data_IF_608148991544
#
_entry.id   IF_608148991544
#
_cell.length_a   1.000
_cell.length_b   1.000
_cell.length_c   1.000
_cell.angle_alpha   90.00
_cell.angle_beta   90.00
_cell.angle_gamma   90.00
#
_symmetry.space_group_name_H-M   'P 1'
#
loop_
_entity.id
_entity.type
_entity.pdbx_description
1 polymer ?
#
# COMPACT_ATOMS: atom_id res chain seq x y z
N UNK A 1 -16.77 -10.80 -19.12
CA UNK A 1 -17.39 -9.86 -19.61
C UNK A 1 -16.98 -8.42 -18.75
N UNK A 2 -16.59 -7.15 -19.77
CA UNK A 2 -16.05 -5.89 -18.97
C UNK A 2 -17.15 -5.09 -18.99
N UNK A 3 -17.38 -4.56 -18.03
CA UNK A 3 -18.56 -3.48 -17.88
C UNK A 3 -17.48 -2.25 -17.02
N UNK A 4 -18.66 -1.15 -17.69
CA UNK A 4 -18.29 0.39 -17.36
C UNK A 4 -19.17 1.12 -16.57
N UNK A 5 -18.43 1.29 -14.78
CA UNK A 5 -19.09 1.99 -14.14
C UNK A 5 -18.99 3.48 -13.73
N UNK A 6 -20.27 4.28 -13.53
CA UNK A 6 -19.23 5.69 -12.81
C UNK A 6 -20.06 5.69 -11.43
N UNK A 7 -18.20 6.31 -10.85
CA UNK A 7 -17.53 6.58 -9.62
C UNK A 7 -18.35 7.63 -9.07
N UNK A 8 -19.99 8.05 -8.23
CA UNK A 8 -20.25 9.01 -8.03
C UNK A 8 -19.64 10.06 -6.63
N UNK A 9 -18.40 9.38 -6.42
CA UNK A 9 -17.60 10.31 -5.29
C UNK A 9 -16.33 11.45 -6.30
N UNK A 10 -15.97 10.79 -7.26
CA UNK A 10 -15.00 10.85 -8.09
C UNK A 10 -15.80 11.72 -9.08
N UNK A 11 -17.03 10.91 -9.83
CA UNK A 11 -17.07 11.21 -11.51
C UNK A 11 -16.43 11.35 -12.10
N UNK A 12 -16.03 9.60 -11.95
CA UNK A 12 -15.34 8.94 -13.16
C UNK A 12 -16.00 7.99 -13.57
N UNK A 13 -15.68 7.54 -14.58
CA UNK A 13 -15.84 6.34 -15.64
C UNK A 13 -14.69 4.87 -14.74
N UNK A 14 -15.19 4.35 -14.41
CA UNK A 14 -14.15 3.15 -14.53
C UNK A 14 -14.89 1.71 -14.62
N UNK A 15 -13.08 1.17 -15.50
CA UNK A 15 -13.77 -0.59 -16.57
C UNK A 15 -13.34 -1.48 -14.91
N UNK A 16 -14.13 -2.23 -15.11
CA UNK A 16 -14.51 -3.24 -14.22
C UNK A 16 -13.95 -4.65 -15.80
N UNK A 17 -12.86 -5.30 -15.45
CA UNK A 17 -12.51 -6.38 -16.66
C UNK A 17 -12.19 -7.67 -15.47
N UNK A 18 -12.93 -8.89 -15.24
CA UNK A 18 -12.69 -9.71 -14.31
C UNK A 18 -11.86 -10.57 -14.78
N UNK A 19 -11.92 -10.82 -15.76
CA UNK A 19 -10.97 -11.97 -16.78
C UNK A 19 -9.47 -11.33 -16.85
N UNK A 20 -8.98 -9.54 -16.31
CA UNK A 20 -7.72 -9.18 -16.38
C UNK A 20 -6.48 -9.75 -15.36
N UNK A 21 -6.76 -10.53 -14.30
CA UNK A 21 -6.11 -11.39 -13.30
C UNK A 21 -5.40 -12.45 -13.77
N UNK A 22 -6.19 -13.33 -14.80
CA UNK A 22 -5.44 -14.79 -14.98
C UNK A 22 -4.77 -14.34 -16.52
N UNK A 23 -4.81 -13.05 -16.52
CA UNK A 23 -3.26 -12.61 -17.79
C UNK A 23 -2.24 -13.25 -17.40
N UNK A 24 -1.01 -14.07 -18.38
CA UNK A 24 0.31 -13.84 -17.83
C UNK A 24 1.03 -12.30 -17.59
N UNK A 25 1.05 -12.87 -16.55
CA UNK A 25 2.35 -11.10 -16.18
C UNK A 25 3.87 -11.96 -16.67
N UNK A 26 4.55 -11.08 -17.63
CA UNK A 26 6.15 -11.50 -18.32
C UNK A 26 6.87 -10.82 -17.26
N UNK A 27 6.08 -10.12 -16.16
CA UNK A 27 6.80 -9.51 -15.05
C UNK A 27 6.87 -10.13 -13.49
N UNK A 28 7.76 -10.61 -12.99
CA UNK A 28 7.38 -11.39 -11.52
C UNK A 28 7.94 -9.87 -10.83
N UNK A 29 6.70 -9.79 -9.86
CA UNK A 29 7.11 -8.64 -8.67
C UNK A 29 7.96 -9.43 -7.74
N UNK A 30 9.30 -8.70 -7.77
CA UNK A 30 9.81 -9.12 -6.46
C UNK A 30 9.31 -8.17 -5.30
N UNK A 31 8.81 -9.41 -4.35
CA UNK A 31 8.51 -8.93 -2.89
C UNK A 31 9.67 -8.55 -2.37
N UNK A 32 10.20 -7.15 -2.09
CA UNK A 32 11.13 -6.82 -1.51
C UNK A 32 11.00 -7.72 -0.16
N UNK A 33 11.75 -7.99 0.52
CA UNK A 33 11.62 -8.54 2.02
C UNK A 33 11.78 -7.39 2.58
N UNK A 34 10.43 -7.65 3.66
CA UNK A 34 10.56 -5.94 4.53
C UNK A 34 11.87 -6.21 5.15
N UNK A 35 12.25 -4.50 5.56
CA UNK A 35 13.37 -4.57 6.39
C UNK A 35 13.68 -5.09 7.62
N UNK A 36 14.15 -5.73 8.02
CA UNK A 36 13.92 -5.93 9.61
C UNK A 36 14.02 -5.43 10.68
N UNK A 37 13.48 -5.56 11.91
CA UNK A 37 13.53 -4.41 12.94
C UNK A 37 14.86 -3.97 13.49
N UNK A 38 15.62 -4.51 13.43
CA UNK A 38 17.40 -3.57 13.23
C UNK A 38 17.37 -1.86 12.55
N UNK A 39 16.47 -2.15 11.33
CA UNK A 39 16.30 -1.34 10.27
C UNK A 39 15.33 -0.26 10.43
N UNK A 40 14.28 -0.62 11.01
CA UNK A 40 12.95 0.41 10.88
C UNK A 40 13.10 1.02 12.05
N UNK A 41 13.34 2.53 11.69
CA UNK A 41 12.73 3.42 12.85
C UNK A 41 11.64 4.00 13.60
N UNK A 42 11.10 3.30 12.88
CA UNK A 42 9.36 3.39 14.00
C UNK A 42 8.91 1.72 15.16
N UNK A 43 10.41 1.61 14.62
CA UNK A 43 10.37 0.58 16.10
C UNK A 43 10.94 1.09 16.96
N UNK A 44 9.81 0.31 18.19
CA UNK A 44 10.41 0.88 19.70
C UNK A 44 11.99 0.81 20.13
N UNK A 45 12.20 2.15 20.75
CA UNK A 45 13.96 2.80 21.41
C UNK A 45 14.59 2.84 20.31
N UNK A 46 14.07 3.75 18.73
CA UNK A 46 14.42 4.08 17.95
C UNK A 46 14.13 5.66 17.60
N UNK A 47 13.46 6.28 18.70
CA UNK A 47 12.68 7.38 18.51
C UNK A 47 13.78 8.72 17.93
N UNK A 48 14.68 8.27 18.30
CA UNK A 48 15.68 9.17 17.56
C UNK A 48 15.87 9.38 16.01
N UNK A 49 15.85 8.51 15.61
CA UNK A 49 15.59 8.29 14.21
C UNK A 49 14.28 8.83 13.48
N UNK A 50 13.32 9.42 14.36
CA UNK A 50 12.57 9.89 13.57
C UNK A 50 12.06 11.40 14.25
N UNK A 51 11.18 12.21 13.11
CA UNK A 51 10.83 13.40 13.38
C UNK A 51 10.44 13.55 14.90
N UNK A 52 10.62 14.79 15.27
CA UNK A 52 9.80 15.09 16.75
C UNK A 52 8.36 14.94 17.12
N UNK A 53 7.89 14.32 18.18
CA UNK A 53 6.82 13.45 17.99
C UNK A 53 5.58 14.50 18.77
N UNK A 54 4.67 14.49 18.12
CA UNK A 54 3.16 15.59 17.65
C UNK A 54 2.77 15.46 19.03
N UNK A 55 2.11 13.89 19.10
CA UNK A 55 1.35 13.44 20.12
C UNK A 55 1.37 12.26 20.46
N UNK A 56 1.13 11.98 21.84
CA UNK A 56 1.34 10.15 21.82
C UNK A 56 0.53 9.40 22.92
N UNK A 57 -0.19 8.96 22.83
CA UNK A 57 -0.90 8.27 23.84
C UNK A 57 -0.23 6.96 24.67
N UNK A 58 0.04 6.85 25.83
CA UNK A 58 0.56 5.88 26.86
C UNK A 58 0.03 5.75 27.79
N UNK A 59 -0.40 4.56 28.10
CA UNK A 59 -1.38 3.56 29.73
C UNK A 59 -0.88 4.30 30.68
#
# INVERSE_FOLDING_TARGET
>A
MPELRRDPAKGKWVIIAVERSSRPSDFKLEVEEPAGPEKCPFDGGKEDQTPPEITAIRP
#
